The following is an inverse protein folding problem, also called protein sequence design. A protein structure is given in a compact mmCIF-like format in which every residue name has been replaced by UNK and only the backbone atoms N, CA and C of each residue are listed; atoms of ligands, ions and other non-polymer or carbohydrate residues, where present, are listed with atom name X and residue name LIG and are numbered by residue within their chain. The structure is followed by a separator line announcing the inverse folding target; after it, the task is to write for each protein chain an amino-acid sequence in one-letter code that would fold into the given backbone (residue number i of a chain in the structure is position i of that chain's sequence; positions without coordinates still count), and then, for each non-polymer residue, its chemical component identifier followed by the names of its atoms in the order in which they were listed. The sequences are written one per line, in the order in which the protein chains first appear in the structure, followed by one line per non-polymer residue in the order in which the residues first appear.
data_IF_154835152597
#
_entry.id   IF_154835152597
#
_cell.length_a   1.000
_cell.length_b   1.000
_cell.length_c   1.000
_cell.angle_alpha   90.00
_cell.angle_beta   90.00
_cell.angle_gamma   90.00
#
_symmetry.space_group_name_H-M   'P 1'
#
loop_
_entity.id
_entity.type
_entity.pdbx_description
1 polymer ?
#
# COMPACT_ATOMS: atom_id res chain seq x y z
N UNK A 1 -3.24 -37.74 -7.27
CA UNK A 1 -4.27 -36.84 -6.76
C UNK A 1 -3.49 -36.60 -5.93
N UNK A 2 -1.38 -36.04 -5.79
CA UNK A 2 -0.90 -35.56 -4.69
C UNK A 2 -0.02 -33.91 -5.34
N UNK A 3 -0.47 -33.41 -6.48
CA UNK A 3 0.56 -32.93 -7.06
C UNK A 3 -0.76 -31.44 -7.54
N UNK A 4 -1.65 -31.38 -6.73
CA UNK A 4 -2.81 -30.49 -6.57
C UNK A 4 -2.68 -29.33 -5.28
N UNK A 5 -1.76 -29.85 -4.93
CA UNK A 5 -1.42 -29.80 -3.31
C UNK A 5 -0.47 -28.26 -3.44
N UNK A 6 0.36 -28.47 -4.24
CA UNK A 6 1.03 -27.91 -4.04
C UNK A 6 1.42 -26.20 -4.74
N UNK A 7 -0.23 -25.90 -5.84
CA UNK A 7 -0.39 -24.47 -6.46
C UNK A 7 -1.32 -23.58 -5.68
N UNK A 8 -1.34 -24.28 -4.63
CA UNK A 8 -2.91 -23.28 -3.40
C UNK A 8 -1.81 -22.13 -2.59
N UNK A 9 -0.99 -22.53 -2.63
CA UNK A 9 -0.13 -21.14 -1.80
C UNK A 9 0.45 -19.96 -2.66
N UNK A 10 0.53 -19.60 -3.88
CA UNK A 10 1.03 -18.75 -4.50
C UNK A 10 0.28 -17.27 -4.57
N UNK A 11 -0.24 -17.01 -3.77
CA UNK A 11 -1.74 -16.07 -3.68
C UNK A 11 -2.03 -15.65 -2.62
N UNK A 12 -1.03 -15.32 -1.48
CA UNK A 12 -1.19 -14.26 -0.60
C UNK A 12 -0.13 -13.10 -0.97
N UNK A 13 -1.02 -12.08 -1.64
CA UNK A 13 0.04 -10.60 -2.03
C UNK A 13 -0.81 -10.29 -0.95
N UNK A 14 0.51 -9.31 -0.01
CA UNK A 14 0.59 -8.84 1.15
C UNK A 14 0.32 -7.41 0.26
N UNK A 15 -0.89 -6.99 0.82
CA UNK A 15 -1.31 -5.64 0.96
C UNK A 15 0.12 -4.20 1.50
N UNK A 16 1.22 -4.15 0.73
CA UNK A 16 1.73 -2.95 0.97
C UNK A 16 1.32 -2.21 1.12
N UNK A 17 1.26 -1.11 2.78
CA UNK A 17 0.92 0.45 2.48
C UNK A 17 2.44 0.81 1.99
N UNK A 18 1.88 1.64 0.68
CA UNK A 18 2.90 2.45 0.16
C UNK A 18 2.84 4.01 1.19
N UNK A 19 3.95 4.24 1.25
CA UNK A 19 4.34 5.63 1.93
C UNK A 19 3.96 6.85 0.72
N UNK A 20 3.74 7.85 0.90
CA UNK A 20 3.67 8.75 0.50
C UNK A 20 4.59 10.07 0.24
N UNK A 21 5.23 10.55 -0.76
CA UNK A 21 6.21 11.50 -0.94
C UNK A 21 5.87 12.39 -0.94
N UNK A 22 6.17 13.60 0.07
CA UNK A 22 5.98 15.09 0.34
C UNK A 22 7.43 15.89 0.36
N UNK A 23 7.79 16.94 -0.76
CA UNK A 23 8.63 17.81 -0.62
C UNK A 23 10.21 16.57 -0.50
N UNK A 24 10.31 15.47 -0.79
CA UNK A 24 11.51 14.66 -0.88
C UNK A 24 11.46 13.66 0.46
N UNK A 25 10.81 13.94 1.40
CA UNK A 25 10.28 12.90 2.32
C UNK A 25 9.06 12.04 2.29
N UNK A 26 9.43 11.02 2.91
CA UNK A 26 7.98 9.85 2.90
C UNK A 26 7.77 10.15 3.92
N UNK A 27 6.20 9.58 4.00
CA UNK A 27 5.14 9.84 4.97
C UNK A 27 4.58 8.73 4.96
N UNK A 28 4.11 8.25 6.20
CA UNK A 28 3.25 7.25 6.11
C UNK A 28 1.61 7.19 6.04
N UNK A 29 0.82 6.25 5.19
CA UNK A 29 -0.50 6.23 5.09
C UNK A 29 -0.95 6.78 6.20
N UNK A 30 -2.01 7.62 6.07
CA UNK A 30 -2.76 8.61 6.66
C UNK A 30 -2.38 10.20 7.31
N UNK A 31 -1.15 10.17 6.96
CA UNK A 31 -0.72 11.79 7.39
C UNK A 31 -1.24 12.75 6.16
N UNK A 32 -1.64 13.39 7.09
CA UNK A 32 -2.57 14.56 6.67
C UNK A 32 -1.48 16.00 6.65
N UNK A 33 -1.28 16.69 5.43
CA UNK A 33 -0.66 18.31 4.99
C UNK A 33 -1.24 18.92 4.15
N UNK A 34 -1.79 19.41 5.21
CA UNK A 34 -3.18 20.84 4.41
C UNK A 34 -4.30 20.39 4.28
N UNK A 35 -5.05 19.90 2.86
CA UNK A 35 -6.25 19.48 2.43
C UNK A 35 -5.79 18.16 2.07
N UNK A 36 -4.48 17.66 1.74
CA UNK A 36 -4.20 16.55 1.58
C UNK A 36 -4.16 14.89 2.36
N UNK A 37 -4.38 13.95 2.34
CA UNK A 37 -4.28 13.16 2.86
C UNK A 37 -3.23 11.98 2.36
N UNK A 38 -2.59 11.13 2.81
CA UNK A 38 -1.69 10.22 2.29
C UNK A 38 -2.81 8.62 2.04
N UNK A 39 -2.72 8.18 1.04
CA UNK A 39 -3.44 6.93 0.91
C UNK A 39 -2.96 5.97 0.70
N UNK A 40 -3.48 4.21 0.66
CA UNK A 40 -2.81 3.17 1.21
C UNK A 40 -2.06 2.82 -0.25
N UNK A 41 -2.68 3.71 -1.38
CA UNK A 41 -2.13 3.13 -2.78
C UNK A 41 -0.83 4.23 -2.82
N UNK A 42 -0.27 4.72 -1.79
CA UNK A 42 1.35 6.13 -2.34
C UNK A 42 0.52 7.21 -2.64
N UNK A 43 -0.80 7.64 -2.72
CA UNK A 43 -1.00 8.95 -3.32
C UNK A 43 -1.03 9.94 -2.63
N UNK A 44 -1.43 10.90 -2.74
CA UNK A 44 -1.98 12.36 -1.73
C UNK A 44 -3.24 12.56 -2.73
N UNK A 45 -4.51 12.44 -1.59
CA UNK A 45 -5.91 12.74 -1.96
C UNK A 45 -6.11 13.56 -1.26
N UNK A 46 -7.48 15.01 -2.20
CA UNK A 46 -7.71 15.70 -0.79
C UNK A 46 -8.42 14.94 -0.14
N UNK A 47 -8.74 15.30 1.13
CA UNK A 47 -10.02 14.80 2.03
C UNK A 47 -11.61 15.22 1.73
#
# INVERSE_FOLDING_TARGET
MRVLVLLAGLFFASATLADCVYNGRSYPTGTVIGPLVCQPDGTWKQR
#
